data_IF_254896037795
#
_entry.id   IF_254896037795
#
_cell.length_a   1.000
_cell.length_b   1.000
_cell.length_c   1.000
_cell.angle_alpha   90.00
_cell.angle_beta   90.00
_cell.angle_gamma   90.00
#
_symmetry.space_group_name_H-M   'P 1'
#
loop_
_entity.id
_entity.type
_entity.pdbx_description
1 polymer ?
#
# COMPACT_ATOMS: atom_id res chain seq x y z
N UNK A 1 -25.23 45.26 -0.63
CA UNK A 1 -25.69 46.63 -1.27
C UNK A 1 -25.05 47.47 -0.74
N UNK A 2 -24.51 48.49 -1.74
CA UNK A 2 -23.83 49.85 -1.22
C UNK A 2 -25.11 50.68 -0.66
N UNK A 3 -24.77 51.57 0.35
CA UNK A 3 -26.04 52.55 0.66
C UNK A 3 -24.46 53.99 0.86
N UNK A 4 -24.72 54.29 -0.04
CA UNK A 4 -24.41 55.77 -0.46
C UNK A 4 -25.30 56.43 0.02
N UNK A 5 -24.25 57.65 0.81
CA UNK A 5 -24.80 58.65 1.92
C UNK A 5 -23.95 60.04 1.50
N UNK A 6 -24.61 61.15 1.21
CA UNK A 6 -24.45 62.30 0.47
C UNK A 6 -23.90 63.37 1.63
N UNK A 7 -22.99 63.73 2.46
CA UNK A 7 -22.89 64.43 3.35
C UNK A 7 -22.84 66.23 2.54
N UNK A 8 -23.11 67.12 3.61
CA UNK A 8 -23.76 68.34 3.42
C UNK A 8 -22.17 69.66 2.90
N UNK A 9 -20.79 68.48 2.67
CA UNK A 9 -19.67 69.27 2.15
C UNK A 9 -19.01 68.48 0.71
N UNK A 10 -19.71 67.58 0.06
CA UNK A 10 -19.59 67.38 -1.12
C UNK A 10 -18.42 65.91 -1.46
N UNK A 11 -18.04 65.50 -0.07
CA UNK A 11 -16.97 64.51 0.03
C UNK A 11 -17.64 63.16 0.05
N UNK A 12 -17.31 62.38 -0.92
CA UNK A 12 -17.80 61.01 -0.92
C UNK A 12 -17.18 60.12 0.14
N UNK A 13 -17.46 59.11 0.65
CA UNK A 13 -16.76 58.67 1.71
C UNK A 13 -17.35 57.24 1.28
N UNK A 14 -17.02 56.10 1.11
CA UNK A 14 -17.21 54.81 0.78
C UNK A 14 -16.97 54.33 2.46
N UNK A 15 -18.13 54.20 2.75
CA UNK A 15 -18.24 53.41 4.17
C UNK A 15 -18.41 51.99 3.69
N UNK A 16 -17.16 51.23 3.82
CA UNK A 16 -17.29 49.96 3.54
C UNK A 16 -17.97 49.02 4.36
N UNK A 17 -18.83 48.21 4.42
CA UNK A 17 -19.44 47.69 4.78
C UNK A 17 -18.84 46.80 6.00
N UNK A 18 -19.61 46.25 7.28
CA UNK A 18 -18.67 45.78 8.11
C UNK A 18 -17.95 44.13 7.00
N UNK A 19 -16.69 43.47 7.56
CA UNK A 19 -16.30 42.71 6.96
C UNK A 19 -17.20 41.18 7.35
N UNK A 20 -17.98 40.50 6.43
CA UNK A 20 -18.23 39.58 6.60
C UNK A 20 -17.95 38.65 7.45
N UNK A 21 -18.56 38.59 9.06
CA UNK A 21 -18.38 38.23 9.76
C UNK A 21 -19.15 36.53 9.84
N UNK A 22 -18.65 35.75 9.54
CA UNK A 22 -18.91 34.43 9.03
C UNK A 22 -19.20 34.15 10.45
N UNK A 23 -20.11 33.43 10.73
CA UNK A 23 -20.70 32.79 12.10
C UNK A 23 -20.01 31.99 12.79
N UNK A 24 -19.86 31.58 13.77
CA UNK A 24 -19.34 29.91 14.51
C UNK A 24 -20.22 28.72 13.71
N UNK A 25 -20.89 29.27 13.62
CA UNK A 25 -21.59 28.05 12.45
C UNK A 25 -21.47 27.78 10.95
N UNK A 26 -21.75 28.76 10.48
CA UNK A 26 -20.40 29.06 8.88
C UNK A 26 -19.07 28.01 8.77
N UNK A 27 -18.38 28.44 9.82
CA UNK A 27 -16.79 28.10 10.31
C UNK A 27 -16.86 26.64 10.26
N UNK A 28 -18.06 25.91 11.29
CA UNK A 28 -18.31 24.42 11.81
C UNK A 28 -18.85 23.57 10.30
N UNK A 29 -19.49 24.46 9.79
CA UNK A 29 -20.28 23.52 8.20
C UNK A 29 -19.12 23.81 7.35
N UNK A 30 -18.39 24.68 7.11
CA UNK A 30 -16.78 24.54 6.02
C UNK A 30 -16.06 23.43 6.14
N UNK A 31 -15.60 23.54 8.01
CA UNK A 31 -14.52 22.67 8.31
C UNK A 31 -15.30 20.94 8.04
N UNK A 32 -16.62 20.72 8.67
CA UNK A 32 -17.06 19.56 8.34
C UNK A 32 -17.11 19.13 6.86
N UNK A 33 -17.39 20.04 5.80
CA UNK A 33 -17.46 20.01 4.65
C UNK A 33 -16.33 19.40 3.90
N UNK A 34 -15.36 20.32 4.20
CA UNK A 34 -14.01 20.13 4.29
C UNK A 34 -13.21 19.01 4.44
N UNK A 35 -13.16 18.26 5.41
CA UNK A 35 -12.98 17.69 6.27
C UNK A 35 -13.69 16.14 5.58
N UNK A 36 -15.16 15.93 5.43
CA UNK A 36 -15.81 14.84 4.25
C UNK A 36 -15.04 15.23 3.01
N UNK A 37 -14.84 16.24 2.09
CA UNK A 37 -14.21 15.93 1.07
C UNK A 37 -13.21 15.54 1.25
N UNK A 38 -11.78 16.09 2.01
CA UNK A 38 -10.36 15.32 2.84
C UNK A 38 -10.64 13.69 2.49
N UNK A 39 -11.77 13.33 3.44
CA UNK A 39 -11.82 12.01 3.72
C UNK A 39 -12.18 10.87 2.52
N UNK A 40 -13.08 11.77 1.27
CA UNK A 40 -13.51 10.89 0.20
C UNK A 40 -12.22 10.70 -1.05
N UNK A 41 -11.56 11.77 -0.51
CA UNK A 41 -10.35 11.85 -1.69
C UNK A 41 -9.07 10.91 -1.17
N UNK A 42 -9.07 10.56 0.37
CA UNK A 42 -8.08 9.54 0.84
C UNK A 42 -8.81 8.31 0.19
N UNK A 43 -10.21 8.17 0.11
CA UNK A 43 -10.56 6.90 0.15
C UNK A 43 -10.05 6.54 -1.83
N UNK A 44 -10.53 7.28 -2.45
CA UNK A 44 -10.60 7.13 -3.79
C UNK A 44 -9.19 7.46 -4.15
N UNK A 45 -7.82 7.82 -3.74
CA UNK A 45 -6.55 7.78 -4.23
C UNK A 45 -6.40 5.93 -3.32
N UNK A 46 -6.86 5.49 -2.23
CA UNK A 46 -6.74 4.13 -1.72
C UNK A 46 -7.35 3.16 -2.90
N UNK A 47 -8.63 3.42 -3.34
CA UNK A 47 -9.24 2.02 -4.21
C UNK A 47 -8.38 2.41 -5.47
N UNK A 48 -7.95 3.05 -5.88
CA UNK A 48 -7.04 3.56 -7.17
C UNK A 48 -5.77 2.70 -6.57
N UNK A 49 -5.22 3.02 -5.66
CA UNK A 49 -3.42 2.24 -5.11
C UNK A 49 -3.85 0.84 -4.45
N UNK A 50 -4.80 0.40 -4.47
CA UNK A 50 -5.68 -0.95 -4.29
C UNK A 50 -5.56 -1.65 -5.68
N UNK A 51 -6.12 -0.78 -6.50
CA UNK A 51 -6.06 -1.26 -7.52
C UNK A 51 -5.47 -1.61 -8.56
N UNK A 52 -4.27 -0.45 -8.87
CA UNK A 52 -2.77 -0.62 -9.13
C UNK A 52 -1.74 -2.01 -9.24
N UNK A 53 -1.84 -1.78 -7.29
CA UNK A 53 -1.09 -3.19 -6.67
C UNK A 53 -1.53 -4.04 -7.73
N UNK A 54 -2.77 -4.95 -7.72
CA UNK A 54 -3.08 -5.92 -8.15
C UNK A 54 -3.22 -5.98 -9.72
N UNK A 55 -2.95 -5.08 -10.12
CA UNK A 55 -2.90 -4.67 -11.65
C UNK A 55 -1.33 -5.25 -11.86
N UNK A 56 -0.50 -4.33 -11.14
CA UNK A 56 0.91 -5.23 -11.05
C UNK A 56 1.43 -6.20 -10.71
N UNK A 57 0.23 -6.91 -9.93
CA UNK A 57 0.56 -8.83 -9.42
C UNK A 57 0.34 -9.30 -10.90
N UNK A 58 -0.64 -8.92 -11.30
CA UNK A 58 -1.68 -9.44 -12.45
C UNK A 58 -0.10 -9.38 -13.83
N UNK A 59 0.07 -8.30 -13.74
CA UNK A 59 1.42 -8.06 -15.12
C UNK A 59 2.55 -9.00 -14.81
N UNK A 60 2.89 -9.19 -13.14
CA UNK A 60 4.21 -9.48 -12.69
C UNK A 60 3.71 -11.43 -13.07
N UNK A 61 2.60 -11.83 -12.44
CA UNK A 61 2.25 -13.20 -12.59
C UNK A 61 2.33 -13.63 -14.12
N UNK A 62 1.68 -12.77 -15.46
CA UNK A 62 1.79 -13.20 -16.96
C UNK A 62 3.66 -13.03 -17.09
N UNK A 63 4.33 -12.20 -16.72
CA UNK A 63 5.80 -12.15 -17.38
C UNK A 63 6.55 -13.31 -16.62
N UNK A 64 6.18 -13.76 -15.17
CA UNK A 64 7.12 -14.78 -14.39
C UNK A 64 7.16 -16.41 -15.26
N UNK A 65 5.81 -16.89 -16.01
CA UNK A 65 5.20 -17.77 -16.75
C UNK A 65 6.64 -17.72 -17.79
N UNK A 66 7.14 -16.54 -18.12
CA UNK A 66 7.67 -17.19 -19.48
C UNK A 66 9.17 -16.38 -19.43
N UNK A 67 9.38 -15.08 -18.30
CA UNK A 67 10.84 -14.86 -18.06
C UNK A 67 11.32 -15.21 -16.89
N UNK A 68 12.88 -15.40 -15.88
CA UNK A 68 12.95 -15.70 -14.97
C UNK A 68 12.66 -14.39 -13.78
N UNK A 69 12.40 -15.19 -12.98
CA UNK A 69 11.96 -14.64 -11.83
C UNK A 69 12.84 -12.97 -11.46
N UNK A 70 13.76 -13.24 -11.63
CA UNK A 70 15.34 -12.30 -11.50
C UNK A 70 14.83 -10.78 -12.19
N UNK A 71 14.64 -11.46 -13.17
CA UNK A 71 14.59 -10.40 -14.82
C UNK A 71 13.12 -9.90 -14.35
N UNK A 72 12.38 -10.25 -14.24
CA UNK A 72 10.98 -9.46 -13.79
C UNK A 72 11.31 -9.05 -13.04
N UNK A 73 11.51 -8.96 -11.32
CA UNK A 73 11.88 -8.34 -10.19
C UNK A 73 12.91 -7.05 -10.50
N UNK A 74 13.51 -7.36 -10.99
CA UNK A 74 14.52 -6.41 -11.83
C UNK A 74 14.13 -5.42 -12.80
N UNK A 75 13.39 -5.49 -13.43
CA UNK A 75 12.65 -4.95 -14.10
C UNK A 75 11.89 -3.80 -13.99
N UNK A 76 11.07 -4.70 -12.93
CA UNK A 76 9.80 -4.01 -12.06
C UNK A 76 10.95 -3.15 -10.78
N UNK A 77 11.95 -3.11 -10.34
CA UNK A 77 12.95 -2.32 -9.42
C UNK A 77 13.47 -1.13 -10.46
N UNK A 78 14.17 -1.49 -11.43
CA UNK A 78 14.92 -0.92 -12.23
C UNK A 78 14.05 0.19 -12.88
N UNK A 79 13.05 -0.24 -13.64
CA UNK A 79 11.69 1.41 -13.94
C UNK A 79 11.34 1.92 -12.62
N UNK A 80 11.24 1.39 -11.77
CA UNK A 80 10.70 2.16 -10.69
C UNK A 80 12.04 3.34 -10.25
N UNK A 81 13.11 2.81 -9.76
CA UNK A 81 13.85 3.83 -9.91
C UNK A 81 14.73 4.76 -10.71
N UNK A 82 14.30 4.65 -11.75
CA UNK A 82 14.20 5.64 -12.78
C UNK A 82 13.45 6.82 -12.64
N UNK A 83 12.16 6.51 -12.18
CA UNK A 83 10.95 7.25 -12.13
C UNK A 83 11.02 8.07 -10.95
N UNK A 84 11.21 7.35 -9.92
CA UNK A 84 11.71 7.65 -8.67
C UNK A 84 12.84 8.63 -8.42
N UNK A 85 13.81 8.15 -9.44
CA UNK A 85 14.95 9.28 -9.44
C UNK A 85 14.36 10.74 -10.29
N UNK A 86 13.77 10.96 -11.60
CA UNK A 86 13.65 11.48 -11.96
C UNK A 86 12.50 12.42 -11.16
N UNK A 87 11.49 12.08 -10.19
CA UNK A 87 10.90 12.76 -9.34
C UNK A 87 11.82 13.12 -8.57
N UNK A 88 12.66 12.65 -7.69
CA UNK A 88 13.68 13.52 -6.75
C UNK A 88 14.81 14.71 -6.98
N UNK A 89 14.98 14.33 -8.79
CA UNK A 89 15.81 14.89 -9.05
C UNK A 89 14.87 16.50 -9.79
N UNK A 90 13.83 16.44 -10.42
CA UNK A 90 13.08 17.58 -10.32
C UNK A 90 12.41 18.25 -9.00
N UNK A 91 12.56 17.45 -7.73
CA UNK A 91 12.09 18.45 -6.64
C UNK A 91 13.41 19.12 -6.15
N UNK A 92 14.37 18.03 -5.56
CA UNK A 92 15.86 18.55 -5.13
C UNK A 92 16.99 17.48 -4.58
N UNK A 93 18.00 17.59 -5.11
CA UNK A 93 18.85 16.31 -5.04
C UNK A 93 18.97 16.03 -3.05
N UNK A 94 18.85 17.01 -2.42
CA UNK A 94 18.86 16.81 -1.10
C UNK A 94 17.83 15.59 -0.93
N UNK A 95 16.49 15.52 -1.34
CA UNK A 95 16.16 14.08 -0.83
C UNK A 95 16.89 13.06 -1.40
N UNK A 96 18.17 12.91 -2.26
CA UNK A 96 18.74 11.65 -2.27
C UNK A 96 19.33 10.97 -1.15
N UNK A 97 19.57 12.02 -0.09
CA UNK A 97 20.31 12.10 1.43
C UNK A 97 19.20 11.36 2.42
N UNK A 98 19.35 10.29 2.60
CA UNK A 98 18.75 9.64 4.04
C UNK A 98 19.89 10.25 5.20
N UNK A 99 18.75 10.01 6.58
CA UNK A 99 19.40 10.41 7.74
C UNK A 99 19.61 9.01 8.16
N UNK A 100 18.90 7.73 7.44
CA UNK A 100 19.19 6.60 8.10
C UNK A 100 19.62 5.75 6.90
N UNK A 101 20.40 5.72 6.28
CA UNK A 101 20.51 5.21 5.18
C UNK A 101 20.40 3.48 5.10
N UNK A 102 21.08 2.90 6.29
CA UNK A 102 21.53 1.39 6.75
C UNK A 102 19.93 0.86 6.85
N UNK A 103 19.17 1.74 7.60
CA UNK A 103 17.99 1.14 7.49
C UNK A 103 16.49 1.47 6.73
N UNK A 104 17.41 2.41 5.46
CA UNK A 104 16.40 2.61 4.42
C UNK A 104 16.37 1.30 2.83
N UNK A 105 18.12 0.77 3.72
CA UNK A 105 18.43 -0.38 2.03
C UNK A 105 17.68 -1.54 2.90
N UNK A 106 17.78 -1.42 4.87
CA UNK A 106 17.64 -2.96 5.05
C UNK A 106 15.94 -3.11 4.61
N UNK A 107 14.73 -1.83 4.58
CA UNK A 107 13.44 -2.09 4.04
C UNK A 107 13.55 -2.59 2.61
N UNK A 108 14.36 -1.77 1.71
CA UNK A 108 14.14 -2.18 0.39
C UNK A 108 14.83 -3.10 -0.16
N UNK A 109 15.57 -4.39 0.64
CA UNK A 109 15.57 -5.36 0.52
C UNK A 109 14.61 -6.28 1.00
N UNK A 110 14.05 -5.59 2.01
CA UNK A 110 12.81 -6.25 2.45
C UNK A 110 11.69 -6.77 1.11
N UNK A 111 11.38 -5.60 0.99
CA UNK A 111 10.93 -5.11 -0.21
C UNK A 111 11.36 -6.42 -1.68
N UNK A 112 12.65 -6.32 -1.77
CA UNK A 112 13.41 -7.41 -2.53
C UNK A 112 12.86 -8.31 -2.68
N UNK A 113 13.08 -8.81 -1.29
CA UNK A 113 13.10 -10.35 -0.92
C UNK A 113 10.88 -10.61 -1.29
N UNK A 114 10.04 -9.65 -0.41
CA UNK A 114 8.81 -9.75 -0.50
C UNK A 114 8.53 -9.70 -2.01
N UNK A 115 8.79 -9.14 -3.20
CA UNK A 115 8.79 -9.24 -4.46
C UNK A 115 9.27 -10.38 -5.22
N UNK A 116 10.34 -11.15 -4.74
CA UNK A 116 11.08 -12.46 -5.20
C UNK A 116 10.04 -13.80 -4.74
N UNK A 117 9.42 -13.65 -3.75
CA UNK A 117 8.61 -14.78 -2.82
C UNK A 117 7.31 -14.36 -3.64
N UNK A 118 7.07 -13.12 -3.71
CA UNK A 118 5.47 -12.97 -3.76
C UNK A 118 5.16 -13.73 -5.89
N UNK A 119 7.04 -13.37 -6.55
CA UNK A 119 6.63 -13.76 -8.27
C UNK A 119 6.66 -15.17 -7.93
N UNK A 120 7.23 -16.08 -7.17
CA UNK A 120 7.92 -17.21 -7.31
C UNK A 120 6.25 -17.53 -6.76
N UNK A 121 5.55 -17.28 -5.59
CA UNK A 121 4.35 -17.75 -5.63
C UNK A 121 3.28 -17.64 -6.62
N UNK A 122 3.22 -16.91 -7.46
CA UNK A 122 2.33 -16.15 -8.67
C UNK A 122 3.18 -17.58 -9.94
N UNK A 123 3.88 -17.81 -9.84
CA UNK A 123 4.33 -18.79 -10.68
C UNK A 123 3.54 -20.23 -10.28
N UNK A 124 3.64 -20.09 -8.90
CA UNK A 124 3.32 -22.16 -8.61
C UNK A 124 1.98 -22.04 -8.38
N UNK A 125 1.13 -21.11 -7.75
CA UNK A 125 0.08 -20.58 -7.23
C UNK A 125 -1.48 -20.09 -8.26
N UNK A 126 -2.21 -20.85 -7.83
CA UNK A 126 -3.68 -19.45 -8.31
C UNK A 126 -3.65 -17.91 -7.87
N UNK A 127 -3.63 -17.11 -8.73
CA UNK A 127 -3.74 -15.86 -8.27
C UNK A 127 -4.65 -15.29 -7.36
N UNK A 128 -5.44 -15.61 -6.96
CA UNK A 128 -6.43 -15.27 -5.89
C UNK A 128 -5.90 -16.36 -4.28
N UNK A 129 -5.54 -16.90 -4.85
CA UNK A 129 -4.68 -17.65 -3.40
C UNK A 129 -3.85 -16.95 -2.54
N UNK A 130 -2.77 -16.29 -3.74
CA UNK A 130 -2.10 -15.38 -3.17
C UNK A 130 -1.95 -14.61 -2.75
N UNK A 131 -3.05 -13.92 -3.59
CA UNK A 131 -3.48 -12.32 -2.84
C UNK A 131 -4.68 -12.55 -1.34
N UNK A 132 -5.21 -13.76 -1.33
CA UNK A 132 -5.93 -13.65 -0.28
C UNK A 132 -5.41 -14.27 1.13
N UNK A 133 -3.43 -14.94 0.77
CA UNK A 133 -2.77 -15.22 2.09
C UNK A 133 -1.97 -13.87 2.49
N UNK A 134 -1.48 -12.85 1.42
CA UNK A 134 -0.99 -11.70 1.05
C UNK A 134 -1.61 -10.97 2.28
N UNK A 135 -3.12 -10.83 2.45
CA UNK A 135 -3.78 -10.16 3.24
C UNK A 135 -3.47 -10.48 4.91
N UNK A 136 -3.03 -11.62 5.39
CA UNK A 136 -3.02 -12.15 6.11
C UNK A 136 -1.60 -10.40 7.07
N UNK A 137 -0.91 -9.65 6.38
CA UNK A 137 -0.13 -9.18 6.46
C UNK A 137 -0.44 -7.98 7.79
N UNK A 138 -1.51 -7.56 7.65
CA UNK A 138 -1.80 -6.77 8.79
C UNK A 138 -1.84 -7.56 10.05
N UNK A 139 -2.16 -8.84 10.34
CA UNK A 139 -2.60 -9.38 11.27
C UNK A 139 -0.78 -9.91 11.72
N UNK A 140 -0.25 -10.07 10.89
CA UNK A 140 1.37 -10.16 11.10
C UNK A 140 2.19 -8.74 11.69
N UNK A 141 1.60 -7.85 11.07
CA UNK A 141 2.10 -6.24 11.46
C UNK A 141 1.90 -6.44 12.69
N UNK A 142 0.82 -6.62 14.16
CA UNK A 142 -0.34 -6.70 15.08
C UNK A 142 0.94 -7.10 16.01
N UNK A 143 1.22 -9.05 15.35
CA UNK A 143 2.04 -9.82 16.08
C UNK A 143 3.61 -9.40 16.35
N UNK A 144 3.81 -8.72 15.29
CA UNK A 144 5.27 -8.15 15.14
C UNK A 144 5.68 -6.59 15.70
N UNK A 145 4.64 -6.15 15.86
CA UNK A 145 4.43 -4.90 16.46
C UNK A 145 4.96 -4.77 18.20
N UNK A 146 4.38 -5.91 18.84
CA UNK A 146 4.64 -6.70 20.05
C UNK A 146 6.15 -6.43 20.40
N UNK A 147 6.87 -7.49 19.30
CA UNK A 147 8.33 -7.42 19.79
C UNK A 147 9.33 -6.19 19.61
N UNK A 148 9.16 -5.42 18.22
CA UNK A 148 9.83 -5.09 17.58
C UNK A 148 9.48 -3.22 18.16
N UNK A 149 8.37 -2.94 18.02
CA UNK A 149 7.89 -1.98 18.78
C UNK A 149 7.61 -1.77 19.96
N UNK A 150 7.65 -2.72 20.87
CA UNK A 150 7.40 -2.80 22.24
C UNK A 150 5.66 -2.15 22.65
N UNK A 151 4.82 -2.32 22.02
CA UNK A 151 3.05 -2.13 21.72
C UNK A 151 2.72 -3.26 22.89
N UNK A 152 1.85 -2.66 23.23
CA UNK A 152 0.92 -3.78 24.41
C UNK A 152 -0.11 -3.86 23.28
N UNK A 153 -0.45 -5.47 23.21
CA UNK A 153 -1.62 -5.39 22.51
C UNK A 153 -2.69 -5.77 23.39
N UNK A 154 -3.48 -5.74 23.25
CA UNK A 154 -4.80 -6.10 24.36
C UNK A 154 -5.33 -7.66 23.77
N UNK A 155 -6.21 -8.44 24.30
CA UNK A 155 -6.48 -9.32 24.80
C UNK A 155 -7.84 -9.69 23.55
N UNK A 156 -7.89 -8.60 23.31
CA UNK A 156 -9.53 -8.66 22.12
C UNK A 156 -8.29 -8.27 20.75
N UNK A 157 -7.65 -7.82 20.49
CA UNK A 157 -6.61 -7.52 19.16
C UNK A 157 -5.87 -9.06 19.44
N UNK A 158 -5.68 -9.84 19.74
CA UNK A 158 -5.15 -11.62 19.87
C UNK A 158 -6.49 -11.79 19.72
N UNK A 159 -7.84 -11.75 19.67
CA UNK A 159 -9.06 -12.60 19.31
C UNK A 159 -8.71 -12.47 17.34
N UNK A 160 -8.43 -11.33 17.49
CA UNK A 160 -8.55 -10.80 15.50
C UNK A 160 -7.29 -11.47 15.17
N UNK A 161 -6.43 -11.66 15.44
CA UNK A 161 -4.91 -12.46 15.41
C UNK A 161 -5.20 -13.84 14.95
N UNK A 162 -5.88 -14.39 16.12
CA UNK A 162 -6.26 -15.66 15.68
C UNK A 162 -7.35 -16.35 14.64
N UNK A 163 -8.34 -15.55 14.58
CA UNK A 163 -9.12 -15.16 13.14
C UNK A 163 -8.27 -15.02 12.04
N UNK A 164 -7.55 -14.18 12.11
CA UNK A 164 -6.83 -14.23 10.78
C UNK A 164 -5.74 -15.36 10.50
N UNK A 165 -5.41 -16.23 11.25
CA UNK A 165 -4.36 -17.26 11.55
C UNK A 165 -5.44 -18.37 10.81
N UNK A 166 -6.78 -18.32 11.36
CA UNK A 166 -7.93 -19.40 11.07
C UNK A 166 -8.36 -19.15 9.34
N UNK A 167 -8.59 -18.12 8.50
CA UNK A 167 -8.67 -17.97 7.68
C UNK A 167 -7.85 -18.16 6.89
N UNK A 168 -6.30 -18.16 7.44
CA UNK A 168 -5.35 -18.67 6.21
C UNK A 168 -5.45 -20.31 6.46
N UNK A 169 -5.30 -20.51 7.32
CA UNK A 169 -5.52 -21.92 7.16
C UNK A 169 -7.05 -22.82 6.80
N UNK A 170 -7.96 -21.85 6.92
CA UNK A 170 -9.15 -22.01 5.44
C UNK A 170 -8.69 -22.20 4.54
N UNK A 171 -7.89 -21.00 3.93
CA UNK A 171 -7.49 -20.97 2.44
C UNK A 171 -6.31 -22.52 1.98
N UNK A 172 -5.97 -22.47 3.13
CA UNK A 172 -4.81 -23.71 2.69
C UNK A 172 -5.42 -24.98 2.54
N UNK A 173 -7.04 -24.71 3.03
CA UNK A 173 -7.76 -26.05 3.18
C UNK A 173 -7.32 -27.48 3.68
N UNK A 174 -8.33 -28.48 3.78
CA UNK A 174 -7.83 -29.69 4.64
C UNK A 174 -7.50 -30.71 3.44
N UNK A 175 -7.56 -30.46 2.49
CA UNK A 175 -7.51 -31.05 0.84
C UNK A 175 -6.14 -31.65 0.63
N UNK A 176 -5.24 -30.32 1.10
CA UNK A 176 -3.79 -30.80 0.98
C UNK A 176 -3.61 -31.54 2.28
N UNK A 177 -3.33 -32.95 1.95
CA UNK A 177 -2.53 -33.60 2.84
C UNK A 177 -1.70 -33.67 2.34
N UNK A 178 -0.95 -33.17 0.93
CA UNK A 178 0.22 -33.01 0.78
C UNK A 178 0.68 -31.78 1.21
N UNK A 179 1.34 -31.69 1.75
CA UNK A 179 1.72 -30.12 2.54
C UNK A 179 2.55 -29.57 1.24
N UNK A 180 1.75 -28.68 0.39
CA UNK A 180 2.53 -27.74 -0.38
C UNK A 180 3.30 -26.87 -0.14
N UNK A 181 4.80 -27.05 -0.32
CA UNK A 181 5.77 -25.96 -0.12
C UNK A 181 5.46 -24.31 -0.77
N UNK A 182 4.58 -24.41 -1.97
CA UNK A 182 4.04 -23.43 -2.50
C UNK A 182 3.40 -22.47 -1.54
N UNK A 183 2.56 -22.92 -0.78
CA UNK A 183 2.14 -21.93 0.46
C UNK A 183 2.98 -21.09 1.21
N UNK A 184 3.69 -21.66 1.47
CA UNK A 184 5.20 -20.68 2.43
C UNK A 184 5.33 -19.58 2.01
N UNK A 185 5.73 -20.06 0.24
CA UNK A 185 6.05 -18.67 -0.43
C UNK A 185 5.36 -17.64 -0.38
N UNK A 186 4.04 -17.29 -0.28
CA UNK A 186 3.14 -15.75 -0.19
C UNK A 186 3.02 -15.83 1.77
N UNK A 187 3.03 -17.08 2.40
CA UNK A 187 3.21 -17.03 3.87
C UNK A 187 4.29 -15.77 4.08
N UNK A 188 5.62 -16.80 3.76
CA UNK A 188 6.97 -15.69 3.99
C UNK A 188 6.95 -14.41 3.23
N UNK A 189 6.25 -14.31 1.64
CA UNK A 189 6.07 -12.73 1.35
C UNK A 189 4.91 -11.96 2.46
N UNK A 190 4.25 -12.22 3.23
CA UNK A 190 3.15 -11.35 3.84
C UNK A 190 4.46 -11.22 5.13
N UNK A 191 4.84 -12.14 5.90
CA UNK A 191 5.67 -12.02 6.79
C UNK A 191 6.75 -10.65 6.06
N UNK A 192 7.75 -10.70 5.07
CA UNK A 192 8.32 -9.58 4.38
C UNK A 192 7.56 -8.44 4.23
N UNK A 193 6.59 -8.31 3.92
CA UNK A 193 5.77 -7.00 3.72
C UNK A 193 5.40 -6.59 4.89
N UNK A 194 4.89 -7.31 6.30
CA UNK A 194 4.64 -6.95 7.58
C UNK A 194 5.93 -6.27 8.18
N UNK A 195 7.23 -6.61 8.00
CA UNK A 195 8.52 -6.32 8.36
C UNK A 195 8.68 -4.87 7.65
N UNK A 196 8.63 -5.07 6.77
CA UNK A 196 8.95 -3.87 5.59
C UNK A 196 8.19 -3.02 6.02
N UNK A 197 6.58 -2.86 6.93
CA UNK A 197 5.77 -1.71 7.19
C UNK A 197 5.87 -1.44 8.17
N UNK A 198 6.22 -2.32 8.93
CA UNK A 198 7.25 -1.99 10.39
C UNK A 198 8.39 -1.22 10.38
N UNK A 199 9.63 -1.57 9.54
CA UNK A 199 10.24 -0.72 8.95
C UNK A 199 10.13 0.39 8.73
N UNK A 200 9.33 0.68 7.94
CA UNK A 200 8.55 1.91 7.29
C UNK A 200 7.99 2.83 8.37
N UNK A 201 7.44 2.33 9.07
CA UNK A 201 6.44 3.15 10.61
C UNK A 201 7.75 3.72 11.25
N UNK A 202 9.38 3.08 11.94
CA UNK A 202 10.25 3.56 12.24
C UNK A 202 11.22 4.87 11.69
N UNK A 203 11.08 4.58 10.29
CA UNK A 203 11.48 6.04 9.25
C UNK A 203 10.53 6.69 8.70
N UNK A 204 9.24 7.16 9.58
CA UNK A 204 8.93 7.87 9.28
C UNK A 204 9.15 9.15 9.83
N UNK A 205 9.44 8.81 11.36
CA UNK A 205 9.98 10.08 11.94
C UNK A 205 11.30 10.60 11.72
N UNK A 206 12.19 10.35 10.76
CA UNK A 206 13.44 10.03 10.58
C UNK A 206 13.88 11.48 8.95
N UNK A 207 12.93 10.54 8.55
CA UNK A 207 12.77 11.20 6.52
C UNK A 207 12.17 11.05 6.12
N UNK A 208 11.66 12.15 5.08
CA UNK A 208 11.06 12.85 4.16
C UNK A 208 10.28 11.51 3.33
N UNK A 209 8.85 11.35 3.36
CA UNK A 209 8.46 10.36 2.41
C UNK A 209 8.81 10.64 0.76
N UNK A 210 9.37 11.40 0.35
CA UNK A 210 10.01 11.55 -1.01
C UNK A 210 11.61 10.71 -1.11
N UNK A 211 12.26 10.55 0.12
CA UNK A 211 13.50 10.13 0.71
C UNK A 211 13.14 8.48 0.59
N UNK A 212 12.31 8.15 1.04
CA UNK A 212 11.84 6.78 1.91
C UNK A 212 11.06 6.22 0.12
N UNK A 213 10.35 7.00 -0.14
CA UNK A 213 9.96 6.79 -2.17
C UNK A 213 11.36 6.48 -3.18
N UNK A 214 12.45 6.91 -2.74
CA UNK A 214 13.14 6.96 -3.56
C UNK A 214 14.04 5.71 -2.96
N UNK A 215 14.51 5.84 -1.79
CA UNK A 215 15.49 4.54 -1.55
C UNK A 215 14.74 2.80 -1.93
N UNK A 216 13.37 2.70 -1.91
CA UNK A 216 12.07 1.85 -2.18
C UNK A 216 13.10 0.91 -3.16
N UNK A 217 13.13 1.07 -4.31
CA UNK A 217 13.85 0.46 -5.46
C UNK A 217 15.25 -0.04 -5.44
N UNK A 218 15.93 0.93 -4.55
CA UNK A 218 17.60 0.78 -4.27
C UNK A 218 18.36 -0.78 -4.48
N UNK A 219 17.84 -1.00 -2.97
CA UNK A 219 18.14 -2.49 -2.94
C UNK A 219 17.92 -3.62 -3.42
N UNK A 220 16.55 -3.66 -3.78
CA UNK A 220 16.14 -4.13 -4.97
C UNK A 220 16.59 -4.84 -6.28
N UNK A 221 16.74 -3.32 -6.86
CA UNK A 221 17.64 -3.27 -8.27
C UNK A 221 18.87 -3.58 -8.19
N UNK A 222 19.49 -3.80 -6.90
CA UNK A 222 21.13 -4.37 -7.06
C UNK A 222 21.00 -5.88 -6.45
N UNK A 223 20.32 -6.03 -5.72
CA UNK A 223 20.14 -7.41 -5.41
C UNK A 223 19.79 -8.45 -6.60
N UNK A 224 18.65 -8.02 -7.41
CA UNK A 224 18.88 -8.46 -8.82
C UNK A 224 19.34 -8.40 -9.52
N UNK A 225 20.40 -6.93 -9.73
CA UNK A 225 21.37 -6.97 -10.64
C UNK A 225 22.79 -7.74 -10.48
N UNK A 226 22.71 -8.03 -9.51
CA UNK A 226 23.70 -9.21 -8.86
C UNK A 226 23.64 -10.76 -9.59
N UNK A 227 22.43 -11.22 -8.96
CA UNK A 227 22.04 -12.04 -10.45
C UNK A 227 21.46 -12.05 -11.36
N UNK A 228 21.61 -11.42 -12.07
CA UNK A 228 20.78 -11.06 -13.60
C UNK A 228 21.75 -11.57 -14.49
N UNK A 229 23.05 -11.53 -14.84
CA UNK A 229 23.72 -11.80 -15.59
C UNK A 229 23.77 -13.70 -15.93
N UNK A 230 23.29 -14.52 -14.65
CA UNK A 230 22.80 -15.70 -15.32
C UNK A 230 21.55 -15.86 -15.33
N UNK A 231 20.57 -14.93 -14.81
CA UNK A 231 19.36 -14.72 -15.09
C UNK A 231 18.35 -14.33 -16.42
N UNK A 232 19.47 -14.24 -17.24
CA UNK A 232 18.83 -13.25 -18.77
C UNK A 232 18.41 -13.84 -19.46
N UNK A 233 17.16 -13.65 -20.34
CA UNK A 233 16.25 -14.01 -20.94
C UNK A 233 16.21 -12.81 -22.37
N UNK A 234 16.29 -12.69 -23.44
CA UNK A 234 16.29 -11.39 -23.80
C UNK A 234 14.61 -10.92 -24.13
N UNK A 235 14.39 -10.16 -23.97
CA UNK A 235 12.70 -10.12 -23.61
C UNK A 235 12.38 -9.63 -25.18
N UNK A 236 11.05 -10.06 -25.46
CA UNK A 236 10.32 -9.79 -26.76
C UNK A 236 10.16 -8.58 -26.65
N UNK A 237 9.42 -7.41 -27.87
CA UNK A 237 8.87 -6.21 -27.78
C UNK A 237 7.69 -5.97 -26.41
N UNK A 238 6.60 -6.99 -26.68
CA UNK A 238 5.64 -7.41 -25.99
C UNK A 238 6.28 -7.13 -24.67
N UNK A 239 7.20 -8.26 -24.10
CA UNK A 239 8.26 -8.69 -22.68
C UNK A 239 8.55 -7.90 -21.98
N UNK A 240 9.29 -6.38 -23.24
CA UNK A 240 9.77 -5.28 -22.46
C UNK A 240 8.66 -4.14 -22.13
N UNK A 241 7.71 -4.54 -23.50
CA UNK A 241 6.37 -3.35 -22.44
C UNK A 241 5.87 -3.45 -21.37
N UNK A 242 5.97 -5.25 -21.16
CA UNK A 242 5.15 -5.23 -19.68
C UNK A 242 5.93 -5.06 -18.32
N UNK A 243 7.32 -5.71 -19.04
CA UNK A 243 8.27 -5.12 -17.83
C UNK A 243 8.29 -3.49 -17.79
N UNK A 244 8.59 -2.74 -18.55
CA UNK A 244 8.31 -1.36 -18.32
C UNK A 244 7.20 -1.04 -17.29
N UNK A 245 5.98 -1.43 -18.04
CA UNK A 245 4.54 -1.26 -17.31
C UNK A 245 4.53 -2.04 -15.95
N UNK A 246 5.40 -3.00 -15.36
CA UNK A 246 5.33 -3.19 -14.38
C UNK A 246 6.03 -2.52 -13.64
N UNK A 247 6.73 -1.85 -13.64
CA UNK A 247 7.82 -0.81 -12.72
C UNK A 247 7.28 0.55 -13.05
N UNK A 248 6.22 0.70 -13.97
CA UNK A 248 5.22 2.36 -13.90
C UNK A 248 4.31 1.98 -12.91
N UNK A 249 3.51 0.85 -13.26
CA UNK A 249 2.70 0.76 -12.16
C UNK A 249 2.68 0.28 -10.83
N UNK A 250 4.42 0.30 -10.39
CA UNK A 250 4.65 -0.04 -9.26
C UNK A 250 5.09 1.53 -8.38
N UNK A 251 5.31 2.21 -9.34
CA UNK A 251 6.01 3.51 -8.83
C UNK A 251 4.97 4.39 -9.09
N UNK A 252 3.46 4.28 -9.80
CA UNK A 252 2.30 4.98 -9.75
C UNK A 252 1.74 4.53 -8.05
N UNK A 253 1.27 3.15 -8.01
CA UNK A 253 0.90 2.97 -6.98
C UNK A 253 1.53 3.42 -5.58
N UNK A 254 2.41 3.34 -5.32
CA UNK A 254 3.21 4.04 -4.20
C UNK A 254 2.79 5.42 -4.20
N UNK A 255 3.21 6.53 -5.35
CA UNK A 255 2.67 7.51 -5.60
C UNK A 255 1.10 7.38 -4.95
N UNK A 256 0.34 6.94 -5.56
CA UNK A 256 -1.29 6.92 -5.17
C UNK A 256 -1.30 6.58 -3.57
N UNK A 257 -0.99 5.82 -2.84
CA UNK A 257 -0.66 5.57 -1.47
C UNK A 257 -0.44 6.61 -0.32
N UNK A 258 0.51 6.98 -1.13
CA UNK A 258 0.83 8.42 -0.64
C UNK A 258 0.37 10.05 -0.31
N UNK A 259 -0.45 9.90 -1.20
CA UNK A 259 -1.87 10.40 -1.72
C UNK A 259 -2.54 10.30 -0.53
N UNK A 260 -2.88 9.15 -0.62
CA UNK A 260 -4.14 8.48 0.26
C UNK A 260 -3.98 9.17 2.18
N UNK A 261 -2.46 8.66 2.13
CA UNK A 261 -2.30 8.64 3.28
C UNK A 261 -2.37 10.70 3.65
N UNK A 262 -1.99 11.47 2.85
CA UNK A 262 -1.57 12.75 2.85
C UNK A 262 -3.28 13.34 2.84
N UNK A 263 -4.16 13.16 2.15
CA UNK A 263 -5.27 13.57 1.69
C UNK A 263 -6.26 13.25 3.06
N UNK A 264 -6.28 11.77 3.68
CA UNK A 264 -6.80 11.72 5.19
C UNK A 264 -6.33 10.90 5.62
N UNK A 265 -6.84 10.59 7.39
CA UNK A 265 -6.01 9.87 8.05
C UNK A 265 -6.47 8.56 8.24
N UNK A 266 -5.37 7.69 8.17
CA UNK A 266 -4.82 6.26 8.73
C UNK A 266 -5.83 5.76 8.56
N UNK A 267 -7.04 5.72 9.78
CA UNK A 267 -8.14 5.21 10.21
C UNK A 267 -9.45 5.45 8.59
N UNK A 268 -9.24 6.46 8.35
CA UNK A 268 -10.16 6.28 7.20
C UNK A 268 -9.72 5.57 5.75
N UNK A 269 -9.29 5.41 5.71
CA UNK A 269 -8.05 4.82 4.60
C UNK A 269 -7.86 3.53 4.51
N UNK A 270 -7.52 2.96 5.73
CA UNK A 270 -6.50 1.51 5.68
C UNK A 270 -7.83 0.28 5.27
N UNK A 271 -9.15 0.88 5.90
CA UNK A 271 -10.17 -0.38 5.84
C UNK A 271 -9.64 -0.68 3.98
N UNK A 272 -10.21 0.72 3.34
CA UNK A 272 -10.12 0.46 1.97
C UNK A 272 -8.76 -0.39 1.38
N UNK A 273 -7.55 -0.71 2.00
CA UNK A 273 -6.40 -1.73 1.73
C UNK A 273 -7.22 -3.47 1.24
N UNK A 274 -8.30 -3.54 2.53
CA UNK A 274 -8.64 -5.09 1.96
C UNK A 274 -9.45 -5.37 0.09
N UNK A 275 -9.48 -4.01 -0.59
CA UNK A 275 -10.31 -4.20 -1.67
C UNK A 275 -9.11 -5.11 -2.77
N UNK A 276 -8.14 -4.92 -2.15
CA UNK A 276 -7.12 -5.90 -2.90
C UNK A 276 -7.79 -7.07 -3.48
N UNK A 277 -8.27 -7.63 -2.30
CA UNK A 277 -8.83 -9.07 -2.47
C UNK A 277 -10.34 -9.29 -3.34
N UNK A 278 -10.76 -7.87 -3.29
CA UNK A 278 -11.84 -7.99 -4.98
C UNK A 278 -11.28 -7.71 -6.25
N UNK A 279 -10.03 -7.03 -6.27
CA UNK A 279 -9.55 -6.83 -7.49
C UNK A 279 -8.90 -8.14 -7.35
N UNK A 280 -8.29 -8.75 -6.64
CA UNK A 280 -7.92 -10.09 -7.12
C UNK A 280 -8.69 -11.60 -8.02
N UNK A 281 -9.83 -11.13 -6.53
CA UNK A 281 -11.03 -12.23 -7.86
C UNK A 281 -11.41 -11.95 -9.06
N UNK A 282 -11.79 -10.54 -8.97
CA UNK A 282 -12.17 -10.01 -10.40
C UNK A 282 -10.77 -10.29 -11.66
N UNK A 283 -9.47 -10.02 -11.15
CA UNK A 283 -8.64 -10.55 -12.02
C UNK A 283 -8.67 -11.94 -12.16
N UNK A 284 -8.51 -12.52 -11.13
CA UNK A 284 -8.77 -14.19 -11.25
C UNK A 284 -9.77 -14.64 -12.51
N UNK A 285 -11.04 -14.25 -12.05
CA UNK A 285 -11.63 -14.97 -13.11
C UNK A 285 -11.82 -14.21 -14.27
N UNK A 286 -11.67 -12.85 -15.00
CA UNK A 286 -11.58 -11.92 -15.81
C UNK A 286 -10.30 -11.98 -16.88
N UNK A 287 -9.29 -12.68 -15.96
CA UNK A 287 -7.66 -12.52 -16.77
C UNK A 287 -7.36 -14.02 -17.22
N UNK A 288 -7.49 -14.61 -15.65
CA UNK A 288 -6.58 -15.92 -15.51
C UNK A 288 -7.61 -16.65 -16.27
N UNK A 289 -9.00 -16.61 -15.53
CA UNK A 289 -10.29 -17.55 -15.86
C UNK A 289 -10.17 -18.76 -14.64
N UNK A 290 -9.77 -18.42 -13.51
CA UNK A 290 -9.23 -19.14 -12.09
C UNK A 290 -10.68 -18.65 -11.40
N UNK A 291 -11.80 -19.78 -10.58
CA UNK A 291 -12.70 -19.92 -9.95
C UNK A 291 -12.74 -19.64 -8.84
N UNK A 292 -12.14 -18.70 -7.70
CA UNK A 292 -11.82 -18.78 -6.28
C UNK A 292 -12.79 -20.05 -5.90
N UNK A 293 -11.64 -21.03 -5.03
CA UNK A 293 -12.32 -21.86 -4.33
C UNK A 293 -13.40 -21.34 -2.80
N UNK A 294 -14.54 -22.26 -2.82
CA UNK A 294 -15.30 -21.46 -1.57
C UNK A 294 -14.08 -21.94 -0.40
N UNK A 295 -13.56 -22.27 -0.29
CA UNK A 295 -12.33 -22.43 1.23
C UNK A 295 -11.43 -20.55 1.18
N UNK A 296 -11.14 -20.94 -0.08
CA UNK A 296 -10.59 -19.66 -0.73
C UNK A 296 -11.07 -18.46 0.02
N UNK A 297 -12.67 -18.03 -0.60
CA UNK A 297 -13.40 -16.98 -0.51
C UNK A 297 -13.81 -16.97 0.81
N UNK A 298 -14.12 -18.14 1.97
CA UNK A 298 -14.44 -18.18 3.39
C UNK A 298 -13.16 -17.36 4.02
N UNK A 299 -11.92 -18.23 3.77
CA UNK A 299 -10.84 -18.01 4.30
C UNK A 299 -10.74 -16.14 3.84
N UNK A 300 -10.85 -15.87 2.98
CA UNK A 300 -10.46 -14.50 2.72
C UNK A 300 -11.31 -13.45 3.30
N UNK A 301 -12.87 -13.84 3.40
CA UNK A 301 -13.59 -12.79 4.51
C UNK A 301 -13.27 -13.37 5.82
N UNK A 302 -12.85 -14.11 5.96
CA UNK A 302 -12.24 -14.17 7.62
C UNK A 302 -11.14 -13.14 7.97
N UNK A 303 -10.26 -13.27 7.09
CA UNK A 303 -8.89 -12.52 7.14
C UNK A 303 -10.02 -11.51 7.27
N UNK A 304 -10.10 -11.00 6.46
CA UNK A 304 -10.33 -9.03 6.08
C UNK A 304 -11.20 -9.00 7.30
N UNK A 305 -12.20 -9.44 7.75
CA UNK A 305 -13.13 -9.16 9.16
C UNK A 305 -12.39 -9.53 10.06
N UNK A 306 -11.26 -10.25 10.31
CA UNK A 306 -10.11 -10.00 11.47
C UNK A 306 -9.09 -8.98 11.32
N UNK A 307 -8.79 -8.76 10.63
CA UNK A 307 -8.32 -7.41 9.63
C UNK A 307 -8.64 -5.93 10.20
N UNK A 308 -10.40 -6.06 9.97
CA UNK A 308 -11.23 -4.88 9.82
C UNK A 308 -11.48 -4.83 11.68
N UNK A 309 -11.30 -5.96 12.13
CA UNK A 309 -11.83 -6.05 13.81
C UNK A 309 -10.35 -5.98 14.60
N UNK A 310 -9.39 -6.16 14.21
CA UNK A 310 -8.44 -5.12 14.78
C UNK A 310 -8.29 -3.79 14.65
N UNK A 311 -8.33 -3.52 13.15
CA UNK A 311 -8.05 -2.12 13.17
C UNK A 311 -9.39 -1.14 13.78
N UNK A 312 -10.72 -1.55 14.24
CA UNK A 312 -11.48 -1.08 14.99
C UNK A 312 -11.28 -0.79 16.17
N UNK A 313 -10.48 -1.80 16.84
CA UNK A 313 -10.05 -2.05 18.36
C UNK A 313 -8.84 -0.55 18.34
N UNK A 314 -7.97 -0.59 17.18
CA UNK A 314 -6.83 -0.05 17.28
C UNK A 314 -8.10 1.53 17.48
N UNK A 315 -8.29 2.23 16.70
CA UNK A 315 -9.47 3.41 16.65
C UNK A 315 -9.65 4.13 18.17
N UNK A 316 -10.68 2.23 18.67
CA UNK A 316 -11.33 2.93 19.67
C UNK A 316 -10.19 2.73 20.93
N UNK A 317 -9.23 2.47 21.28
CA UNK A 317 -7.93 2.66 22.09
C UNK A 317 -7.37 3.99 21.76
N UNK A 318 -6.96 4.44 20.57
CA UNK A 318 -6.66 5.76 20.41
C UNK A 318 -7.12 6.96 20.92
N UNK A 319 -8.85 6.68 20.17
CA UNK A 319 -9.92 7.44 21.55
C UNK A 319 -10.12 7.97 22.65
N UNK A 320 -9.65 6.86 23.32
CA UNK A 320 -9.38 6.53 24.81
C UNK A 320 -8.29 7.18 25.68
N UNK A 321 -7.07 7.60 24.58
CA UNK A 321 -5.87 7.76 25.47
C UNK A 321 -5.74 9.16 24.96
N UNK A 322 -5.99 9.72 24.06
CA UNK A 322 -6.93 11.59 23.17
C UNK A 322 -8.11 12.38 24.40
#
# INVERSE_FOLDING_TARGET
MVRVRVGLRGSVALEEGPPDVMTSADKTISATTSAAASGRAGIAWMLITTLLFVTQDAVMRVLVQTYPIVEVAWARFAVHMVLAFIVVAARSPRYMVSRRPGVQLLRSGMLGVLTLLAALSYKTLPFVDVAAIANVAPVLITVLSVPILKETVGWRRWLGVFGGFLGAMLIIGPASLVFQWAILLPLCAALSNALYQIVTRILRSSDPTVTTFFYTSIAGTVMCSLALPWNWVTPDAIGLALMVLLGSIGACSHFCLIRAYTAADAATVAPFGYTTLVWAVLYGLLVFGEVPSASTLAGGVVIVGSGLYIFHREQVRARKEA
#
